data_IF_997298974530
#
_entry.id   IF_997298974530
#
_cell.length_a   1.000
_cell.length_b   1.000
_cell.length_c   1.000
_cell.angle_alpha   90.00
_cell.angle_beta   90.00
_cell.angle_gamma   90.00
#
_symmetry.space_group_name_H-M   'P 1'
#
loop_
_entity.id
_entity.type
_entity.pdbx_description
1 polymer ?
#
# COMPACT_ATOMS: atom_id res chain seq x y z
N UNK A 1 -4.54 -17.81 5.71
CA UNK A 1 -3.98 -18.50 6.90
C UNK A 1 -3.64 -19.79 6.89
N UNK A 2 -4.64 -20.71 6.11
CA UNK A 2 -4.65 -22.51 6.00
C UNK A 2 -3.51 -22.74 5.11
N UNK A 3 -3.73 -21.48 3.99
CA UNK A 3 -2.81 -22.01 2.96
C UNK A 3 -1.62 -22.01 3.46
N UNK A 4 -1.09 -20.85 4.27
CA UNK A 4 0.61 -20.93 4.93
C UNK A 4 0.99 -21.99 6.02
N UNK A 5 -0.25 -22.07 6.93
CA UNK A 5 0.30 -23.25 7.57
C UNK A 5 0.41 -24.65 6.93
N UNK A 6 -0.12 -24.75 5.77
CA UNK A 6 -0.33 -26.24 4.84
C UNK A 6 1.10 -25.99 4.44
N UNK A 7 1.46 -24.92 3.62
CA UNK A 7 2.37 -24.54 3.19
C UNK A 7 3.74 -24.83 3.65
N UNK A 8 3.99 -24.60 5.07
CA UNK A 8 5.06 -24.79 6.17
C UNK A 8 5.40 -25.97 6.15
N UNK A 9 4.70 -27.35 5.95
CA UNK A 9 4.44 -28.67 5.94
C UNK A 9 5.46 -28.96 4.64
N UNK A 10 5.92 -28.11 4.11
CA UNK A 10 6.66 -28.95 2.40
C UNK A 10 8.30 -28.24 2.76
N UNK A 11 9.38 -29.02 3.20
CA UNK A 11 10.77 -28.93 3.21
C UNK A 11 10.90 -28.19 1.92
N UNK A 12 11.73 -27.17 1.99
CA UNK A 12 12.36 -26.40 0.57
C UNK A 12 11.50 -25.74 -0.05
N UNK A 13 10.27 -25.34 -0.33
CA UNK A 13 9.09 -24.12 -0.64
C UNK A 13 8.98 -23.27 0.05
N UNK A 14 9.26 -22.23 0.24
CA UNK A 14 8.54 -20.89 1.03
C UNK A 14 7.60 -20.30 0.27
N UNK A 15 6.56 -20.47 0.81
CA UNK A 15 4.81 -20.00 0.21
C UNK A 15 4.32 -19.19 1.17
N UNK A 16 3.89 -18.02 0.65
CA UNK A 16 3.42 -16.92 1.50
C UNK A 16 2.35 -16.53 0.73
N UNK A 17 1.14 -16.75 1.44
CA UNK A 17 -0.49 -16.76 0.65
C UNK A 17 -0.59 -14.66 1.79
N UNK A 18 -1.08 -14.19 0.67
CA UNK A 18 -1.75 -12.55 1.56
C UNK A 18 -2.45 -12.35 0.13
N UNK A 19 -3.84 -11.23 0.97
CA UNK A 19 -4.83 -10.26 0.05
C UNK A 19 -3.70 -9.64 -0.74
N UNK A 20 -4.60 -9.59 -2.17
CA UNK A 20 -4.12 -8.91 -3.48
C UNK A 20 -4.76 -7.28 -2.91
N UNK A 21 -4.23 -5.92 -2.62
CA UNK A 21 -4.86 -4.83 -2.10
C UNK A 21 -6.01 -4.26 -3.33
N UNK A 22 -7.06 -3.86 -3.10
CA UNK A 22 -7.92 -3.42 -4.05
C UNK A 22 -7.72 -2.57 -5.12
N UNK A 23 -7.51 -1.13 -4.62
CA UNK A 23 -6.31 -0.08 -5.46
C UNK A 23 -5.16 -0.77 -6.16
N UNK A 24 -5.74 -1.04 -7.42
CA UNK A 24 -4.84 -1.83 -8.45
C UNK A 24 -3.40 -0.84 -8.82
N UNK A 25 -2.67 -0.43 -7.93
CA UNK A 25 -1.32 1.00 -8.28
C UNK A 25 -0.56 0.25 -9.32
N UNK A 26 -0.90 -1.37 -10.20
CA UNK A 26 -0.35 -1.71 -11.00
C UNK A 26 0.51 -2.49 -10.85
N UNK A 27 0.84 -2.89 -9.07
CA UNK A 27 1.60 -3.55 -8.69
C UNK A 27 1.23 -4.26 -7.61
N UNK A 28 1.24 -5.65 -7.79
CA UNK A 28 0.85 -6.89 -6.38
C UNK A 28 2.03 -6.87 -5.77
N UNK A 29 1.37 -6.81 -4.79
CA UNK A 29 2.87 -6.40 -3.52
C UNK A 29 2.84 -6.61 -2.23
N UNK A 30 3.13 -6.74 -1.49
CA UNK A 30 3.36 -6.95 0.22
C UNK A 30 3.24 -5.27 0.66
N UNK A 31 2.67 -5.19 1.77
CA UNK A 31 2.25 -3.35 2.13
C UNK A 31 3.42 -2.40 2.16
N UNK A 32 4.63 -3.35 2.26
CA UNK A 32 6.05 -2.66 2.42
C UNK A 32 6.80 -2.97 1.38
N UNK A 33 7.22 -2.20 0.27
CA UNK A 33 8.13 -2.28 -0.58
C UNK A 33 8.92 -1.44 -1.08
N UNK A 34 10.29 -1.46 -0.79
CA UNK A 34 11.32 -0.71 -1.33
C UNK A 34 12.10 -1.43 -2.40
N UNK A 35 12.66 -0.34 -3.21
CA UNK A 35 13.81 -0.49 -4.76
C UNK A 35 14.69 0.16 -4.12
N UNK A 36 16.08 -0.83 -4.23
CA UNK A 36 17.23 -0.26 -4.24
C UNK A 36 17.37 0.53 -5.59
N UNK A 37 18.22 1.36 -5.88
CA UNK A 37 18.30 1.66 -7.45
C UNK A 37 19.75 2.16 -7.64
N UNK A 38 20.75 1.51 -8.45
CA UNK A 38 22.34 2.13 -8.83
C UNK A 38 22.19 2.34 -10.44
N UNK A 39 23.36 2.69 -10.62
CA UNK A 39 24.18 2.58 -12.14
C UNK A 39 24.86 1.92 -12.04
N UNK A 40 25.27 1.05 -11.23
CA UNK A 40 26.16 0.06 -10.87
C UNK A 40 26.03 -1.49 -11.74
N UNK A 41 26.66 -2.46 -11.63
CA UNK A 41 25.94 -4.01 -12.63
C UNK A 41 25.64 -4.23 -11.47
N UNK A 42 24.28 -5.15 -12.28
CA UNK A 42 23.04 -5.91 -11.30
C UNK A 42 23.90 -7.11 -9.91
N UNK A 43 24.98 -7.33 -10.56
CA UNK A 43 25.87 -8.07 -9.70
C UNK A 43 26.01 -7.55 -8.32
N UNK A 44 26.85 -6.41 -8.34
CA UNK A 44 26.92 -5.36 -7.15
C UNK A 44 25.84 -4.94 -6.65
N UNK A 45 24.41 -5.06 -7.37
CA UNK A 45 23.20 -4.46 -6.93
C UNK A 45 22.67 -5.74 -6.14
N UNK A 46 22.68 -6.88 -6.50
CA UNK A 46 22.14 -8.10 -6.01
C UNK A 46 22.70 -8.45 -4.58
N UNK A 47 24.67 -8.23 -4.64
CA UNK A 47 24.93 -8.58 -3.36
C UNK A 47 24.43 -7.48 -2.18
N UNK A 48 24.49 -5.83 -2.61
CA UNK A 48 23.87 -5.24 -1.41
C UNK A 48 22.44 -5.26 -0.89
N UNK A 49 21.48 -5.71 -2.39
CA UNK A 49 20.21 -5.99 -1.81
C UNK A 49 20.11 -7.47 -0.99
N UNK A 50 21.00 -8.37 -1.33
CA UNK A 50 21.22 -9.78 -0.57
C UNK A 50 21.43 -9.23 1.15
N UNK A 51 22.59 -8.18 1.59
CA UNK A 51 23.07 -8.32 2.16
C UNK A 51 22.02 -6.97 3.33
N UNK A 52 20.97 -6.22 2.64
CA UNK A 52 20.02 -5.45 2.90
C UNK A 52 18.93 -6.44 3.73
N UNK A 53 18.74 -7.39 2.68
CA UNK A 53 17.22 -8.54 3.04
C UNK A 53 17.62 -9.31 4.41
N UNK A 54 19.18 -9.25 4.33
CA UNK A 54 19.61 -10.03 5.54
C UNK A 54 19.65 -9.34 6.90
N UNK A 55 19.72 -7.98 6.89
CA UNK A 55 19.41 -6.91 8.08
C UNK A 55 18.29 -7.12 8.18
N UNK A 56 17.23 -6.82 7.14
CA UNK A 56 15.81 -7.12 7.89
C UNK A 56 15.05 -8.28 8.27
N UNK A 57 15.56 -9.53 7.68
CA UNK A 57 15.37 -10.99 8.63
C UNK A 57 16.04 -11.08 9.97
N UNK A 58 17.15 -10.48 10.24
CA UNK A 58 17.44 -10.39 11.39
C UNK A 58 17.15 -9.40 12.46
N UNK A 59 16.25 -8.16 11.35
CA UNK A 59 15.62 -7.22 12.57
C UNK A 59 14.27 -7.78 13.50
N UNK A 60 13.86 -8.64 13.12
CA UNK A 60 12.48 -9.43 13.58
C UNK A 60 11.34 -8.79 13.33
N UNK A 61 11.52 -7.69 12.19
CA UNK A 61 10.30 -6.66 12.35
C UNK A 61 9.51 -6.63 11.30
N UNK A 62 9.56 -7.86 10.45
CA UNK A 62 9.37 -8.44 9.32
C UNK A 62 8.96 -10.09 9.40
N UNK A 63 7.61 -10.64 8.93
CA UNK A 63 7.01 -11.91 8.67
C UNK A 63 7.31 -12.28 7.77
N UNK A 64 7.92 -11.96 6.69
CA UNK A 64 8.04 -12.07 5.43
C UNK A 64 8.85 -11.01 4.36
N UNK A 65 9.57 -11.73 4.06
CA UNK A 65 10.61 -10.61 3.02
C UNK A 65 10.88 -11.16 1.69
N UNK A 66 11.29 -11.08 0.81
CA UNK A 66 10.94 -10.86 -0.64
C UNK A 66 11.89 -10.25 -1.23
N UNK A 67 13.43 -10.77 -2.04
CA UNK A 67 13.84 -10.05 -3.23
C UNK A 67 13.49 -10.60 -4.44
N UNK A 68 13.45 -9.54 -5.60
CA UNK A 68 13.30 -10.24 -6.78
C UNK A 68 14.58 -10.35 -7.86
N UNK A 69 15.29 -9.53 -7.13
CA UNK A 69 16.96 -9.92 -8.35
C UNK A 69 17.70 -10.94 -7.49
N UNK A 70 17.33 -12.25 -7.69
CA UNK A 70 18.32 -12.91 -7.06
C UNK A 70 19.18 -14.11 -8.13
N UNK A 71 20.15 -14.07 -7.89
CA UNK A 71 21.22 -14.74 -9.16
C UNK A 71 20.90 -16.76 -8.69
N UNK A 72 19.67 -17.06 -8.41
CA UNK A 72 19.32 -18.66 -8.68
C UNK A 72 19.08 -19.55 -9.62
N UNK A 73 19.18 -18.73 -11.05
CA UNK A 73 18.56 -19.40 -12.02
C UNK A 73 20.17 -20.20 -12.87
N UNK A 74 20.28 -21.46 -13.10
CA UNK A 74 21.06 -22.03 -13.69
C UNK A 74 20.97 -21.68 -15.26
N UNK A 75 22.19 -20.43 -15.77
CA UNK A 75 22.18 -20.50 -17.19
C UNK A 75 23.40 -20.70 -17.67
N UNK A 76 23.06 -21.99 -18.88
CA UNK A 76 24.57 -22.10 -19.67
C UNK A 76 24.88 -20.75 -20.73
N UNK A 77 26.04 -20.25 -20.38
CA UNK A 77 26.60 -19.21 -21.15
C UNK A 77 27.46 -20.11 -22.03
N UNK A 78 27.02 -19.62 -23.65
CA UNK A 78 27.71 -20.33 -24.67
C UNK A 78 28.88 -19.05 -25.28
N UNK A 79 29.83 -19.04 -25.22
CA UNK A 79 31.03 -18.03 -26.01
C UNK A 79 31.45 -18.83 -27.00
N UNK A 80 31.95 -17.61 -28.12
CA UNK A 80 32.17 -18.34 -29.23
C UNK A 80 33.70 -17.84 -29.48
N UNK A 81 34.23 -18.98 -29.59
CA UNK A 81 35.89 -18.41 -30.50
C UNK A 81 35.63 -17.93 -31.87
N UNK A 82 36.36 -16.83 -31.75
CA UNK A 82 35.76 -15.63 -33.13
C UNK A 82 37.45 -16.28 -33.98
N UNK A 83 38.37 -16.83 -33.72
CA UNK A 83 39.63 -16.79 -34.18
C UNK A 83 39.82 -18.20 -34.78
N UNK A 84 39.11 -19.50 -33.85
CA UNK A 84 39.16 -20.81 -34.29
C UNK A 84 38.44 -21.04 -35.32
N UNK A 85 36.86 -20.24 -35.29
CA UNK A 85 35.59 -20.16 -35.84
C UNK A 85 35.84 -19.65 -37.16
N UNK A 86 36.86 -18.43 -37.39
CA UNK A 86 37.30 -18.11 -38.77
C UNK A 86 38.50 -18.71 -38.98
N UNK A 87 39.09 -19.65 -38.84
CA UNK A 87 40.63 -20.34 -39.30
C UNK A 87 39.65 -21.30 -39.72
N UNK A 88 38.33 -22.06 -39.41
CA UNK A 88 37.44 -23.00 -39.93
C UNK A 88 36.57 -22.27 -41.05
N UNK A 89 36.70 -21.06 -41.66
CA UNK A 89 35.85 -20.18 -42.35
C UNK A 89 34.25 -20.35 -41.65
N UNK A 90 34.00 -20.73 -40.55
CA UNK A 90 32.35 -20.62 -39.86
C UNK A 90 32.28 -19.33 -39.34
N UNK A 91 31.03 -19.01 -39.97
CA UNK A 91 30.66 -17.29 -40.00
C UNK A 91 29.88 -17.22 -38.03
N UNK A 92 30.03 -16.21 -37.26
CA UNK A 92 29.13 -16.22 -36.69
C UNK A 92 27.45 -16.66 -36.46
N UNK A 93 27.13 -16.55 -38.21
CA UNK A 93 25.96 -16.71 -38.45
C UNK A 93 25.33 -18.12 -38.76
N UNK A 94 26.09 -18.53 -38.93
CA UNK A 94 25.80 -20.45 -39.36
C UNK A 94 26.37 -20.87 -38.16
N UNK A 95 26.97 -20.51 -36.68
CA UNK A 95 26.94 -20.91 -35.17
C UNK A 95 25.68 -20.58 -34.68
N UNK A 96 25.15 -19.48 -34.98
CA UNK A 96 23.80 -18.74 -34.40
C UNK A 96 22.67 -19.66 -35.29
N UNK A 97 22.18 -19.79 -36.27
CA UNK A 97 21.61 -20.71 -36.89
C UNK A 97 21.89 -21.96 -36.85
N UNK A 98 22.76 -22.91 -36.30
CA UNK A 98 22.52 -23.80 -35.81
C UNK A 98 22.47 -24.47 -34.48
N UNK A 99 22.98 -23.36 -33.68
CA UNK A 99 22.08 -23.60 -32.18
C UNK A 99 20.69 -23.38 -32.62
N UNK A 100 19.99 -21.95 -32.75
CA UNK A 100 18.89 -21.68 -33.13
C UNK A 100 17.86 -22.54 -33.62
N UNK A 101 18.73 -23.50 -34.53
CA UNK A 101 17.41 -24.81 -34.91
C UNK A 101 17.86 -25.92 -34.08
N UNK A 102 18.86 -26.11 -33.67
CA UNK A 102 18.55 -27.47 -32.57
C UNK A 102 17.89 -27.19 -31.02
N UNK A 103 17.84 -25.84 -30.76
CA UNK A 103 17.83 -26.18 -29.71
C UNK A 103 16.43 -24.85 -29.12
N UNK A 104 16.45 -23.64 -30.10
CA UNK A 104 14.95 -23.08 -29.87
C UNK A 104 14.22 -23.38 -30.65
N UNK A 105 14.20 -24.29 -31.64
CA UNK A 105 13.12 -24.65 -32.38
C UNK A 105 12.55 -23.28 -33.35
N UNK A 106 13.30 -22.93 -33.68
CA UNK A 106 13.08 -21.81 -34.20
C UNK A 106 12.64 -22.16 -36.14
N UNK A 107 11.72 -20.97 -36.34
CA UNK A 107 10.58 -22.07 -37.52
C UNK A 107 11.99 -21.52 -38.95
N UNK A 108 12.26 -22.84 -39.52
CA UNK A 108 13.65 -23.11 -41.08
C UNK A 108 12.59 -22.27 -41.97
N UNK A 109 11.23 -22.91 -42.13
CA UNK A 109 10.47 -22.63 -43.29
C UNK A 109 8.90 -22.57 -43.05
N UNK A 110 8.13 -21.87 -43.74
CA UNK A 110 6.41 -22.69 -44.07
C UNK A 110 6.50 -23.29 -45.39
N UNK A 111 5.55 -24.38 -45.11
CA UNK A 111 4.95 -25.45 -46.46
C UNK A 111 3.24 -25.48 -46.26
N UNK A 112 3.17 -24.98 -47.34
CA UNK A 112 1.19 -25.17 -47.88
C UNK A 112 1.12 -26.39 -48.25
N UNK A 113 0.22 -26.61 -47.38
CA UNK A 113 -0.41 -28.36 -47.39
C UNK A 113 -1.95 -28.03 -46.87
N UNK A 114 -2.51 -28.50 -48.29
CA UNK A 114 -4.37 -28.12 -48.26
C UNK A 114 -4.93 -26.78 -48.30
N UNK A 115 -3.99 -25.70 -48.83
CA UNK A 115 -4.28 -24.28 -48.21
C UNK A 115 -4.22 -23.64 -46.74
N UNK A 116 -3.45 -24.64 -46.13
CA UNK A 116 -2.82 -24.37 -45.04
C UNK A 116 -1.47 -23.70 -44.81
N UNK A 117 -0.95 -22.41 -44.63
CA UNK A 117 0.39 -22.53 -44.13
C UNK A 117 0.94 -23.10 -43.15
N UNK A 118 1.98 -24.17 -42.65
CA UNK A 118 2.35 -24.81 -41.66
C UNK A 118 3.93 -24.31 -41.20
N UNK A 119 4.18 -24.07 -40.21
CA UNK A 119 5.90 -24.06 -39.87
C UNK A 119 6.52 -25.41 -39.82
N UNK A 120 7.57 -25.38 -40.60
CA UNK A 120 8.58 -26.16 -40.14
C UNK A 120 9.54 -25.59 -39.12
N UNK A 121 9.74 -26.53 -38.23
CA UNK A 121 10.31 -26.67 -37.09
C UNK A 121 11.49 -27.46 -37.17
N UNK A 122 12.86 -27.60 -37.13
CA UNK A 122 13.47 -28.33 -37.45
C UNK A 122 14.14 -28.72 -35.57
N UNK A 123 14.59 -29.37 -34.78
CA UNK A 123 14.68 -29.58 -33.12
C UNK A 123 15.43 -30.45 -33.49
N UNK A 124 16.08 -30.76 -32.72
CA UNK A 124 17.41 -32.30 -31.75
C UNK A 124 16.05 -33.12 -30.72
N UNK A 125 16.05 -34.52 -30.91
CA UNK A 125 15.23 -34.78 -29.93
C UNK A 125 16.27 -34.65 -28.48
N UNK A 126 14.61 -34.13 -27.42
CA UNK A 126 14.84 -34.09 -26.30
C UNK A 126 15.88 -34.81 -25.81
N UNK A 127 16.13 -35.80 -25.58
CA UNK A 127 17.11 -36.24 -25.03
C UNK A 127 18.32 -36.54 -24.65
N UNK A 128 18.73 -35.82 -26.74
CA UNK A 128 19.79 -35.03 -27.07
C UNK A 128 20.24 -33.61 -27.06
N UNK A 129 19.49 -33.12 -26.37
CA UNK A 129 20.10 -31.82 -25.56
C UNK A 129 19.52 -31.15 -24.39
N UNK A 130 19.95 -32.31 -23.50
CA UNK A 130 19.38 -32.42 -21.94
C UNK A 130 20.19 -31.83 -20.95
N UNK A 131 21.75 -32.17 -21.67
CA UNK A 131 23.23 -32.19 -20.70
C UNK A 131 24.10 -31.24 -21.74
N UNK A 132 24.72 -30.61 -21.46
CA UNK A 132 25.90 -29.74 -21.70
C UNK A 132 26.79 -30.91 -23.05
N UNK A 133 26.79 -32.14 -22.28
CA UNK A 133 27.78 -32.99 -23.31
C UNK A 133 27.31 -33.64 -24.10
N UNK A 134 25.96 -33.26 -24.55
CA UNK A 134 25.11 -33.48 -26.17
C UNK A 134 25.79 -32.68 -27.15
N UNK A 135 26.60 -31.65 -26.69
CA UNK A 135 27.09 -30.33 -27.73
C UNK A 135 27.99 -30.96 -28.64
N UNK A 136 28.44 -31.71 -27.61
CA UNK A 136 29.79 -32.89 -28.17
C UNK A 136 29.53 -33.56 -29.53
N UNK A 137 28.28 -33.48 -29.92
CA UNK A 137 28.12 -34.39 -31.27
C UNK A 137 27.84 -33.30 -31.90
N UNK A 138 27.17 -31.81 -31.97
CA UNK A 138 26.82 -31.57 -32.66
C UNK A 138 28.24 -30.99 -34.14
N UNK A 139 27.65 -30.71 -35.15
CA UNK A 139 28.61 -30.71 -35.94
C UNK A 139 28.69 -29.49 -36.94
N UNK A 140 29.39 -28.58 -37.67
CA UNK A 140 29.31 -27.57 -38.33
C UNK A 140 29.79 -27.68 -39.48
N UNK A 141 29.17 -27.68 -40.81
CA UNK A 141 30.13 -27.54 -41.78
C UNK A 141 31.04 -26.34 -42.00
N UNK A 142 32.26 -26.58 -42.12
CA UNK A 142 33.36 -25.55 -42.70
C UNK A 142 32.94 -24.63 -44.30
N UNK A 143 33.66 -23.85 -44.67
CA UNK A 143 33.59 -23.81 -45.72
C UNK A 143 34.54 -24.61 -47.01
N UNK A 144 35.21 -24.98 -46.67
CA UNK A 144 35.66 -26.29 -47.52
C UNK A 144 35.46 -27.67 -47.10
N UNK A 145 33.36 -27.46 -47.05
CA UNK A 145 32.82 -28.90 -46.69
C UNK A 145 33.28 -29.89 -45.96
N UNK A 146 34.05 -29.68 -44.90
CA UNK A 146 34.75 -30.44 -43.65
C UNK A 146 33.41 -30.43 -42.68
N UNK A 147 33.35 -31.40 -41.71
CA UNK A 147 32.27 -31.47 -40.46
C UNK A 147 33.55 -31.00 -39.34
N UNK A 148 32.81 -29.74 -38.63
CA UNK A 148 33.75 -29.66 -37.92
C UNK A 148 33.28 -29.98 -36.35
N UNK A 149 33.61 -30.36 -35.28
CA UNK A 149 32.96 -30.52 -33.92
C UNK A 149 32.33 -29.21 -33.50
N UNK A 150 31.09 -28.60 -32.77
CA UNK A 150 30.40 -27.84 -32.38
C UNK A 150 31.42 -26.99 -31.02
N UNK A 151 32.12 -28.15 -30.12
CA UNK A 151 33.04 -28.13 -29.12
C UNK A 151 34.04 -27.71 -29.91
N UNK A 152 34.32 -27.67 -30.44
CA UNK A 152 36.11 -26.98 -31.27
C UNK A 152 35.76 -25.63 -31.41
N UNK A 153 34.94 -24.89 -31.41
CA UNK A 153 34.79 -23.36 -31.77
C UNK A 153 33.82 -22.83 -30.62
N UNK A 154 33.57 -23.44 -29.38
CA UNK A 154 32.16 -22.59 -28.82
C UNK A 154 33.14 -23.63 -27.15
N UNK A 155 32.87 -22.84 -26.01
CA UNK A 155 33.30 -22.78 -24.81
C UNK A 155 31.36 -22.76 -24.12
N UNK A 156 31.48 -23.73 -22.97
CA UNK A 156 30.18 -23.50 -22.13
C UNK A 156 30.64 -23.52 -20.89
N UNK A 157 29.62 -22.77 -20.39
CA UNK A 157 30.01 -22.29 -18.58
C UNK A 157 28.88 -22.53 -18.46
N UNK A 158 28.51 -22.69 -17.12
CA UNK A 158 27.75 -22.94 -16.04
C UNK A 158 27.28 -21.94 -15.27
N UNK A 159 26.89 -20.86 -15.27
CA UNK A 159 26.59 -19.38 -14.26
C UNK A 159 25.52 -19.04 -13.63
N UNK A 160 25.41 -18.93 -12.66
CA UNK A 160 23.88 -18.55 -11.61
C UNK A 160 23.35 -17.19 -12.66
N UNK A 161 22.44 -16.81 -13.22
CA UNK A 161 21.78 -15.76 -13.62
C UNK A 161 20.96 -15.20 -13.03
N UNK A 162 20.17 -14.02 -13.19
CA UNK A 162 19.20 -13.44 -12.64
C UNK A 162 17.76 -14.01 -13.72
N UNK A 163 16.62 -13.89 -13.01
CA UNK A 163 15.45 -14.14 -14.76
C UNK A 163 14.81 -12.93 -14.77
N UNK A 164 15.26 -12.54 -14.51
CA UNK A 164 14.91 -10.67 -15.10
C UNK A 164 15.90 -9.65 -14.60
N UNK A 165 15.99 -8.90 -15.08
CA UNK A 165 16.85 -7.64 -15.41
C UNK A 165 16.51 -6.59 -14.50
N UNK A 166 15.45 -6.12 -13.36
CA UNK A 166 14.42 -4.70 -13.73
C UNK A 166 15.30 -3.28 -13.14
N UNK A 167 14.34 -2.83 -13.89
CA UNK A 167 14.49 -1.14 -13.81
C UNK A 167 13.97 -0.30 -12.77
N UNK A 168 14.05 0.64 -12.51
CA UNK A 168 13.15 1.75 -12.20
C UNK A 168 13.92 2.85 -12.20
N UNK A 169 13.03 4.06 -12.53
CA UNK A 169 13.19 5.27 -13.22
C UNK A 169 15.06 5.43 -13.67
N UNK A 170 14.67 4.79 -14.83
CA UNK A 170 16.08 4.49 -15.78
C UNK A 170 17.41 3.80 -14.97
N UNK A 171 17.57 3.41 -13.82
CA UNK A 171 18.67 2.89 -12.61
C UNK A 171 18.25 1.19 -12.74
N UNK A 172 19.08 0.61 -12.63
CA UNK A 172 19.21 -0.70 -12.46
C UNK A 172 18.10 -1.00 -10.69
N UNK A 173 17.53 -1.56 -10.73
CA UNK A 173 16.78 -1.86 -9.39
C UNK A 173 17.08 -3.39 -9.09
N UNK A 174 16.78 -3.42 -7.56
CA UNK A 174 16.47 -4.72 -6.71
C UNK A 174 15.35 -4.32 -6.11
N UNK A 175 14.14 -5.01 -6.14
CA UNK A 175 12.72 -4.96 -5.07
C UNK A 175 12.63 -5.40 -3.67
N UNK A 176 12.65 -5.15 -2.78
CA UNK A 176 11.89 -5.75 -1.79
C UNK A 176 11.32 -5.88 -1.25
N UNK A 177 10.12 -6.62 -1.37
CA UNK A 177 9.05 -7.10 -0.78
C UNK A 177 8.78 -7.25 0.47
N UNK A 178 8.39 -7.05 1.65
CA UNK A 178 8.27 -7.15 3.11
C UNK A 178 6.64 -7.17 3.89
N UNK A 179 6.13 -7.99 4.40
CA UNK A 179 4.82 -8.20 5.22
C UNK A 179 5.45 -7.77 7.11
N UNK A 180 5.09 -6.78 7.27
CA UNK A 180 5.57 -6.20 8.93
C UNK A 180 4.99 -6.95 9.33
N UNK A 181 5.16 -7.19 11.03
CA UNK A 181 5.20 -8.42 12.09
C UNK A 181 4.14 -7.74 12.78
N UNK A 182 3.24 -8.59 12.91
CA UNK A 182 1.86 -8.21 13.89
C UNK A 182 2.09 -7.43 14.78
N UNK A 183 1.70 -6.00 15.32
CA UNK A 183 2.00 -4.95 16.11
C UNK A 183 2.57 -3.89 15.56
N UNK A 184 3.52 -4.58 14.43
CA UNK A 184 4.71 -3.47 13.72
C UNK A 184 3.76 -2.57 12.81
N UNK A 185 3.87 -1.06 12.90
CA UNK A 185 2.96 -0.52 11.80
C UNK A 185 3.94 -0.46 10.46
N UNK A 186 3.01 -0.17 9.22
CA UNK A 186 3.53 0.27 8.18
C UNK A 186 4.59 1.20 8.28
N UNK A 187 3.98 2.65 8.77
CA UNK A 187 5.14 3.50 9.34
C UNK A 187 6.31 3.45 9.67
N UNK A 188 6.13 2.81 11.13
CA UNK A 188 7.50 2.21 12.04
C UNK A 188 8.72 1.21 10.97
N UNK A 189 7.68 0.49 10.03
CA UNK A 189 8.32 -0.74 9.26
C UNK A 189 9.35 0.05 8.25
N UNK A 190 8.60 1.77 7.54
CA UNK A 190 9.21 2.29 6.78
C UNK A 190 10.54 2.98 7.36
N UNK A 191 9.92 3.55 8.50
CA UNK A 191 11.05 4.77 8.84
C UNK A 191 12.23 3.74 9.05
N UNK A 192 11.57 2.62 9.70
CA UNK A 192 13.27 1.70 10.49
C UNK A 192 14.23 1.90 8.86
N UNK A 193 13.27 1.35 7.50
CA UNK A 193 14.09 0.79 6.38
C UNK A 193 14.81 2.15 5.70
N UNK A 194 14.22 3.81 6.08
CA UNK A 194 15.16 4.50 5.78
C UNK A 194 16.27 4.57 6.28
N UNK A 195 15.64 4.85 8.38
CA UNK A 195 17.14 4.61 8.92
C UNK A 195 18.25 3.94 7.91
N UNK A 196 17.56 2.14 8.11
CA UNK A 196 19.07 1.09 7.44
C UNK A 196 19.33 1.69 6.04
N UNK A 197 18.38 2.19 5.35
CA UNK A 197 19.56 3.16 3.95
C UNK A 197 19.79 3.81 4.24
N UNK A 198 19.91 5.11 4.83
CA UNK A 198 20.66 5.90 5.06
C UNK A 198 22.12 5.41 5.43
N UNK A 199 21.86 4.76 6.53
CA UNK A 199 22.91 4.37 7.50
C UNK A 199 23.66 3.33 6.20
N UNK A 200 23.47 2.36 5.71
CA UNK A 200 24.30 1.47 5.40
C UNK A 200 24.21 1.03 3.76
N UNK A 201 23.52 1.97 2.70
CA UNK A 201 24.13 1.75 1.60
C UNK A 201 25.11 2.57 0.91
N UNK A 202 26.33 1.91 0.09
CA UNK A 202 27.27 2.87 -0.42
C UNK A 202 26.86 3.76 -1.40
N UNK A 203 28.02 4.21 -1.60
CA UNK A 203 28.06 5.14 -1.93
C UNK A 203 27.51 5.10 -3.77
N UNK A 204 26.98 5.87 -4.16
CA UNK A 204 26.26 5.28 -5.46
C UNK A 204 24.50 4.53 -5.89
N UNK A 205 24.10 4.30 -4.51
CA UNK A 205 23.11 3.67 -3.85
C UNK A 205 22.01 4.59 -4.21
N UNK A 206 20.99 4.56 -4.32
CA UNK A 206 19.46 5.17 -4.03
C UNK A 206 18.43 4.28 -3.39
N UNK A 207 17.52 4.89 -2.60
CA UNK A 207 16.28 4.16 -2.70
C UNK A 207 14.82 4.43 -2.74
N UNK A 208 14.40 3.92 -2.85
CA UNK A 208 12.39 4.47 -3.10
C UNK A 208 11.69 3.32 -2.66
N UNK A 209 10.14 3.75 -2.04
CA UNK A 209 9.58 3.08 -2.46
C UNK A 209 8.15 3.07 -3.60
N UNK A 210 7.72 1.85 -3.23
CA UNK A 210 6.52 1.33 -4.06
C UNK A 210 5.26 1.01 -3.25
N UNK A 211 3.99 0.88 -4.21
CA UNK A 211 2.74 0.60 -3.76
C UNK A 211 2.41 1.18 -2.61
N UNK A 212 1.34 0.67 -2.17
CA UNK A 212 1.12 1.74 -0.46
C UNK A 212 2.26 2.04 0.25
N UNK A 213 3.40 2.22 0.51
CA UNK A 213 4.76 2.01 1.23
C UNK A 213 4.95 3.63 0.34
N UNK A 214 5.02 3.87 -1.24
CA UNK A 214 5.36 5.08 -1.38
C UNK A 214 4.38 5.83 -1.04
N UNK A 215 2.98 5.74 -1.16
CA UNK A 215 1.57 6.63 -0.93
C UNK A 215 1.97 7.06 0.82
N UNK A 216 2.07 6.02 1.46
CA UNK A 216 2.14 6.87 2.65
C UNK A 216 3.67 7.69 3.15
N UNK A 217 4.77 7.46 2.32
CA UNK A 217 5.72 8.61 2.30
C UNK A 217 5.75 10.11 1.63
N UNK A 218 4.74 10.10 0.50
CA UNK A 218 4.47 10.69 -0.59
C UNK A 218 3.46 11.43 0.09
N UNK A 219 2.33 10.76 0.71
CA UNK A 219 1.18 11.76 0.55
C UNK A 219 0.90 11.88 2.65
N UNK A 220 1.59 11.01 3.18
CA UNK A 220 1.33 10.94 4.98
C UNK A 220 1.93 12.37 5.37
N UNK A 221 2.46 13.48 4.66
CA UNK A 221 2.71 14.87 5.35
C UNK A 221 1.37 15.91 4.62
N UNK A 222 1.06 15.57 3.13
CA UNK A 222 -0.12 15.66 2.35
C UNK A 222 -1.64 15.35 3.37
N UNK A 223 -1.36 14.09 3.68
CA UNK A 223 -3.21 13.80 4.48
C UNK A 223 -2.88 14.82 5.73
N UNK A 224 -1.70 14.84 6.60
CA UNK A 224 -1.64 15.52 7.98
C UNK A 224 -2.00 17.12 7.37
N UNK A 225 -1.44 17.92 6.37
CA UNK A 225 -2.05 19.10 5.90
C UNK A 225 -3.18 19.03 5.90
N UNK A 226 -3.93 18.45 4.77
CA UNK A 226 -5.12 18.16 4.50
C UNK A 226 -6.07 18.27 5.85
N UNK A 227 -5.56 16.97 6.92
CA UNK A 227 -6.77 17.18 8.12
C UNK A 227 -6.82 18.16 8.81
N UNK A 228 -5.50 18.88 9.10
CA UNK A 228 -5.61 20.25 9.39
C UNK A 228 -6.19 21.52 8.99
N UNK A 229 -6.34 21.49 7.90
CA UNK A 229 -7.28 22.17 6.61
C UNK A 229 -7.95 22.23 7.07
N UNK A 230 -8.69 20.74 7.04
CA UNK A 230 -9.94 20.45 7.48
C UNK A 230 -11.20 20.68 8.47
N UNK A 231 -9.98 20.98 9.52
CA UNK A 231 -10.30 20.77 10.70
C UNK A 231 -10.32 22.66 10.68
N UNK A 232 -9.25 23.79 10.20
CA UNK A 232 -9.44 25.11 9.91
C UNK A 232 -10.84 25.58 8.94
N UNK A 233 -11.13 24.80 8.70
CA UNK A 233 -12.42 25.31 7.45
C UNK A 233 -13.35 25.14 8.09
N UNK A 234 -13.92 23.91 9.00
CA UNK A 234 -14.65 23.37 9.55
C UNK A 234 -15.20 24.24 10.72
N UNK A 235 -13.90 24.98 11.36
CA UNK A 235 -14.01 26.15 12.68
C UNK A 235 -14.41 27.62 11.75
N UNK A 236 -14.15 27.83 10.91
CA UNK A 236 -14.15 29.02 9.89
C UNK A 236 -15.74 29.30 9.44
N UNK A 237 -16.19 28.03 9.16
CA UNK A 237 -17.71 27.70 8.57
C UNK A 237 -18.57 27.81 9.59
N UNK A 238 -18.09 27.10 10.74
CA UNK A 238 -19.15 27.19 12.21
C UNK A 238 -18.55 28.48 12.34
N UNK A 239 -17.83 29.32 12.77
CA UNK A 239 -18.17 30.94 13.31
C UNK A 239 -18.61 31.86 12.48
N UNK A 240 -18.44 31.46 10.58
CA UNK A 240 -19.79 32.33 9.82
C UNK A 240 -21.31 32.11 10.64
N UNK A 241 -21.65 30.73 10.52
CA UNK A 241 -22.97 30.33 10.96
C UNK A 241 -23.55 30.69 11.95
N UNK A 242 -22.09 30.40 13.47
CA UNK A 242 -22.84 31.10 14.24
C UNK A 242 -22.48 32.50 15.10
N UNK A 243 -21.64 33.27 14.36
CA UNK A 243 -21.37 34.38 14.42
C UNK A 243 -20.62 35.08 15.70
N UNK A 244 -19.92 34.07 16.35
CA UNK A 244 -19.44 33.89 16.90
C UNK A 244 -17.75 33.01 17.08
N UNK A 245 -16.70 32.84 17.71
CA UNK A 245 -15.94 31.98 18.02
C UNK A 245 -15.61 31.51 18.74
N UNK A 246 -16.45 31.38 20.00
CA UNK A 246 -16.46 30.67 21.13
C UNK A 246 -17.43 29.59 20.85
N UNK A 247 -18.45 29.53 20.16
CA UNK A 247 -19.68 28.62 20.28
C UNK A 247 -18.96 27.55 19.24
N UNK A 248 -18.30 28.22 17.97
CA UNK A 248 -17.26 26.81 17.18
C UNK A 248 -16.17 26.02 18.37
N UNK A 249 -15.66 26.85 18.85
CA UNK A 249 -14.37 26.18 19.78
C UNK A 249 -15.60 25.09 20.59
N UNK A 250 -16.67 25.60 21.35
CA UNK A 250 -17.06 24.90 21.86
C UNK A 250 -17.43 22.92 21.22
N UNK A 251 -17.90 23.39 20.12
CA UNK A 251 -18.52 22.17 18.93
C UNK A 251 -16.44 21.48 18.87
N UNK A 252 -15.78 22.30 18.20
CA UNK A 252 -14.69 21.73 17.44
C UNK A 252 -14.00 20.61 18.82
N UNK A 253 -14.01 20.61 19.93
CA UNK A 253 -13.75 20.20 21.34
C UNK A 253 -14.29 18.75 21.12
N UNK A 254 -15.16 18.44 20.50
CA UNK A 254 -15.82 16.81 20.50
C UNK A 254 -14.77 16.07 19.18
N UNK A 255 -14.14 17.03 18.18
CA UNK A 255 -13.05 16.51 17.47
C UNK A 255 -12.02 15.42 18.04
N UNK A 256 -10.94 15.88 18.85
CA UNK A 256 -10.26 15.52 19.50
C UNK A 256 -10.57 14.25 20.19
N UNK A 257 -11.63 14.20 20.73
CA UNK A 257 -12.51 12.85 21.71
C UNK A 257 -12.84 12.30 20.75
N UNK A 258 -13.89 12.18 19.63
CA UNK A 258 -13.63 11.54 18.60
C UNK A 258 -12.56 10.61 17.89
N UNK A 259 -11.77 11.43 17.69
CA UNK A 259 -9.79 10.84 17.39
C UNK A 259 -9.32 10.03 17.98
N UNK A 260 -9.45 10.78 19.76
CA UNK A 260 -9.22 9.78 20.51
C UNK A 260 -9.35 8.36 20.56
N UNK A 261 -10.38 8.31 20.32
CA UNK A 261 -11.85 7.25 20.38
C UNK A 261 -11.70 6.53 19.51
N UNK A 262 -11.07 6.78 18.19
CA UNK A 262 -10.92 5.96 16.62
C UNK A 262 -9.27 5.08 17.10
N UNK A 263 -8.22 6.00 17.85
CA UNK A 263 -6.95 5.40 17.81
C UNK A 263 -6.87 4.54 18.90
N UNK A 264 -7.79 4.86 19.85
CA UNK A 264 -7.52 3.84 21.12
C UNK A 264 -8.20 2.59 20.59
N UNK A 265 -8.75 2.49 19.96
CA UNK A 265 -9.39 1.36 19.39
C UNK A 265 -9.28 0.88 18.26
N UNK A 266 -7.86 1.06 17.47
CA UNK A 266 -6.91 1.15 16.60
C UNK A 266 -6.23 0.00 17.15
N UNK A 267 -5.80 0.76 18.50
CA UNK A 267 -4.26 0.28 19.11
C UNK A 267 -4.83 -1.20 20.03
N UNK A 268 -6.15 -0.86 20.54
CA UNK A 268 -6.96 -2.23 21.44
C UNK A 268 -6.82 -3.18 20.19
N UNK A 269 -7.22 -2.79 18.88
CA UNK A 269 -7.28 -4.53 17.82
C UNK A 269 -6.29 -4.37 17.00
N UNK A 270 -5.29 -3.37 17.30
CA UNK A 270 -3.84 -4.02 16.78
C UNK A 270 -3.24 -4.99 17.66
N UNK A 271 -3.29 -4.80 19.21
CA UNK A 271 -2.87 -6.04 20.12
C UNK A 271 -3.32 -7.34 19.84
N UNK A 272 -4.61 -7.47 19.37
CA UNK A 272 -4.98 -8.80 19.20
C UNK A 272 -4.60 -9.28 17.72
N UNK A 273 -4.06 -8.36 17.05
CA UNK A 273 -3.73 -8.94 15.76
C UNK A 273 -3.85 -9.11 14.49
N UNK A 274 -5.42 -7.65 15.06
CA UNK A 274 -6.08 -8.05 13.30
C UNK A 274 -5.77 -7.25 12.28
N UNK A 275 -5.53 -7.48 11.38
CA UNK A 275 -5.64 -7.23 9.49
C UNK A 275 -6.05 -5.50 9.68
N UNK A 276 -5.19 -4.60 9.26
CA UNK A 276 -6.16 -3.68 8.94
C UNK A 276 -6.14 -2.62 10.46
N UNK A 277 -5.87 -2.85 11.68
CA UNK A 277 -5.87 -1.67 12.39
C UNK A 277 -4.63 -1.08 12.67
N UNK A 278 -3.61 -0.73 11.54
CA UNK A 278 -2.82 -0.22 11.84
C UNK A 278 -2.97 1.11 11.56
N UNK A 279 -2.53 2.05 11.78
CA UNK A 279 -2.41 3.53 11.17
C UNK A 279 -1.63 3.50 9.39
N UNK A 280 -2.65 3.49 8.62
CA UNK A 280 -2.36 3.75 6.98
C UNK A 280 -3.29 4.90 6.51
N UNK A 281 -3.14 5.16 5.65
CA UNK A 281 -3.23 5.90 4.40
C UNK A 281 -5.21 5.54 4.76
N UNK A 282 -5.93 4.54 4.23
CA UNK A 282 -7.18 4.24 4.71
C UNK A 282 -8.16 4.83 6.09
N UNK A 283 -7.01 4.38 7.02
CA UNK A 283 -7.69 4.88 8.19
C UNK A 283 -7.36 6.48 8.38
N UNK A 284 -6.94 7.14 7.87
CA UNK A 284 -6.29 8.72 8.09
C UNK A 284 -7.11 8.95 7.29
N UNK A 285 -7.66 8.56 5.55
CA UNK A 285 -9.14 9.31 5.38
C UNK A 285 -10.61 8.62 6.29
N UNK A 286 -10.85 7.95 6.90
CA UNK A 286 -11.25 7.33 7.53
C UNK A 286 -11.38 8.73 8.70
N UNK A 287 -10.39 9.33 9.35
CA UNK A 287 -10.37 10.12 10.60
C UNK A 287 -10.76 11.61 9.90
N UNK A 288 -11.02 11.79 8.85
CA UNK A 288 -10.54 13.17 8.29
C UNK A 288 -12.31 13.03 7.76
N UNK A 289 -12.97 12.03 7.40
CA UNK A 289 -14.30 11.69 7.41
C UNK A 289 -14.80 12.16 8.99
N UNK A 290 -14.70 11.43 9.70
CA UNK A 290 -15.06 11.29 11.05
C UNK A 290 -15.05 12.54 11.82
N UNK A 291 -14.00 13.71 11.22
CA UNK A 291 -14.03 14.94 11.66
C UNK A 291 -15.24 15.66 11.15
N UNK A 292 -15.81 15.68 10.24
CA UNK A 292 -17.02 16.17 9.58
C UNK A 292 -18.59 15.40 9.82
N UNK A 293 -18.19 14.21 10.68
CA UNK A 293 -19.72 13.65 10.96
C UNK A 293 -19.65 13.25 12.52
N UNK A 294 -18.92 14.11 12.79
CA UNK A 294 -19.00 14.30 14.83
C UNK A 294 -19.51 15.68 15.10
N UNK A 295 -18.77 16.31 14.76
CA UNK A 295 -19.49 17.88 14.49
C UNK A 295 -20.60 18.20 14.16
N UNK A 296 -21.29 17.40 13.48
CA UNK A 296 -22.65 17.29 12.93
C UNK A 296 -23.73 17.66 14.33
N UNK A 297 -23.12 16.60 15.45
CA UNK A 297 -23.79 16.78 16.39
C UNK A 297 -23.53 17.99 17.53
N UNK A 298 -22.30 18.35 17.83
CA UNK A 298 -22.29 19.63 18.38
C UNK A 298 -23.24 20.62 18.03
N UNK A 299 -22.73 20.64 16.38
CA UNK A 299 -23.93 21.96 16.13
C UNK A 299 -25.42 21.77 16.10
N UNK A 300 -26.16 20.75 16.18
CA UNK A 300 -27.21 20.08 16.05
C UNK A 300 -27.75 20.99 17.98
N UNK A 301 -26.86 20.18 18.94
CA UNK A 301 -27.16 20.90 20.31
C UNK A 301 -26.94 21.98 20.49
N UNK A 302 -25.84 23.00 19.92
CA UNK A 302 -25.41 24.22 19.80
C UNK A 302 -26.36 24.86 19.70
N UNK A 303 -26.90 24.87 18.04
CA UNK A 303 -27.65 25.65 17.77
C UNK A 303 -29.24 25.62 18.51
N UNK A 304 -29.76 24.76 19.23
CA UNK A 304 -30.97 24.74 20.32
C UNK A 304 -30.73 25.15 21.20
N UNK A 305 -29.26 25.07 21.91
CA UNK A 305 -29.11 25.86 22.68
C UNK A 305 -29.29 27.62 22.69
N UNK A 306 -28.16 27.66 21.38
CA UNK A 306 -28.86 29.52 21.27
C UNK A 306 -29.75 29.77 20.73
N UNK A 307 -30.97 28.74 19.91
CA UNK A 307 -32.32 29.31 19.91
C UNK A 307 -33.04 29.48 21.22
N UNK A 308 -32.75 28.73 22.14
CA UNK A 308 -33.67 28.75 23.83
C UNK A 308 -33.33 29.91 24.40
N UNK A 309 -31.56 30.08 24.38
CA UNK A 309 -31.56 31.64 24.84
C UNK A 309 -31.78 32.93 24.04
N UNK A 310 -31.95 33.06 22.83
CA UNK A 310 -32.27 34.22 22.23
C UNK A 310 -34.05 34.44 22.51
N UNK A 311 -34.61 33.44 21.95
CA UNK A 311 -36.30 33.10 22.26
C UNK A 311 -37.21 33.04 23.47
N UNK A 312 -36.47 32.26 24.08
CA UNK A 312 -37.04 31.90 25.27
C UNK A 312 -36.46 32.51 26.65
N UNK A 313 -34.93 33.74 26.58
CA UNK A 313 -34.30 34.33 27.49
C UNK A 313 -33.54 33.20 28.52
N UNK A 314 -33.44 32.17 28.15
CA UNK A 314 -32.99 31.52 29.22
C UNK A 314 -31.43 31.27 29.48
N UNK A 315 -30.94 31.15 30.73
CA UNK A 315 -29.82 30.56 31.03
C UNK A 315 -28.68 29.54 30.47
N UNK A 316 -27.27 29.80 30.00
CA UNK A 316 -26.47 29.23 29.25
C UNK A 316 -26.83 28.02 30.14
N UNK A 317 -26.99 27.28 31.22
CA UNK A 317 -26.88 25.96 31.56
C UNK A 317 -28.20 25.57 31.63
N UNK A 318 -29.53 26.11 31.71
CA UNK A 318 -30.37 25.91 31.27
C UNK A 318 -30.78 25.28 29.91
N UNK A 319 -30.40 26.33 28.96
CA UNK A 319 -30.57 26.23 27.55
C UNK A 319 -30.07 25.07 27.11
N UNK A 320 -28.92 24.72 27.22
CA UNK A 320 -27.87 23.38 26.98
C UNK A 320 -28.24 22.01 27.62
N UNK A 321 -28.83 22.48 29.03
CA UNK A 321 -29.32 21.17 29.18
C UNK A 321 -30.77 20.80 28.79
N UNK A 322 -31.36 21.56 28.68
CA UNK A 322 -32.61 21.98 27.31
C UNK A 322 -32.68 20.98 26.34
N UNK A 323 -31.72 21.92 25.72
CA UNK A 323 -31.02 21.05 24.41
C UNK A 323 -30.47 19.73 24.34
N UNK A 324 -29.81 19.17 25.66
CA UNK A 324 -29.13 17.67 25.37
C UNK A 324 -30.52 17.01 25.55
N UNK A 325 -31.67 17.76 26.63
CA UNK A 325 -32.43 16.44 26.48
C UNK A 325 -33.33 15.84 25.42
N UNK A 326 -33.72 17.04 24.47
CA UNK A 326 -34.70 17.39 23.23
C UNK A 326 -33.25 16.58 21.98
N UNK A 327 -32.44 16.55 22.62
CA UNK A 327 -31.69 15.99 21.10
C UNK A 327 -30.79 14.74 21.21
N UNK A 328 -31.00 14.72 22.77
CA UNK A 328 -30.88 13.31 22.61
C UNK A 328 -30.78 12.14 22.14
N UNK A 329 -32.25 11.91 21.84
CA UNK A 329 -32.76 11.33 20.71
C UNK A 329 -32.67 10.89 19.26
N UNK A 330 -32.65 12.40 18.48
CA UNK A 330 -32.08 12.42 17.20
C UNK A 330 -30.47 11.91 17.41
N UNK A 331 -29.95 12.63 17.78
CA UNK A 331 -28.35 11.98 17.62
C UNK A 331 -28.28 10.45 18.27
N UNK A 332 -28.66 10.18 19.26
CA UNK A 332 -28.12 8.69 19.21
C UNK A 332 -28.78 7.67 18.05
N UNK A 333 -30.26 8.27 17.80
CA UNK A 333 -30.79 7.35 16.13
C UNK A 333 -30.03 7.65 14.57
N UNK A 334 -29.29 8.94 14.88
CA UNK A 334 -28.48 9.48 13.70
C UNK A 334 -27.58 8.48 13.43
N UNK A 335 -26.65 8.56 15.19
CA UNK A 335 -25.63 7.66 15.47
C UNK A 335 -25.15 6.04 15.05
N UNK A 336 -26.50 5.56 15.50
CA UNK A 336 -26.90 4.00 15.45
C UNK A 336 -27.32 4.02 13.62
N UNK A 337 -28.05 4.80 12.96
CA UNK A 337 -28.29 4.35 12.08
C UNK A 337 -26.94 4.81 11.10
N UNK A 338 -26.21 5.66 11.25
CA UNK A 338 -24.34 5.87 10.83
C UNK A 338 -23.81 4.45 10.80
N UNK A 339 -23.80 4.11 12.15
CA UNK A 339 -23.22 2.38 12.73
C UNK A 339 -23.34 1.69 11.98
N UNK A 340 -24.81 1.51 11.81
CA UNK A 340 -25.54 0.32 11.15
C UNK A 340 -25.31 0.36 9.86
N UNK A 341 -25.41 1.68 9.29
CA UNK A 341 -24.78 1.73 7.47
C UNK A 341 -23.38 1.18 7.18
N UNK A 342 -22.29 1.44 8.41
CA UNK A 342 -21.21 0.90 8.21
C UNK A 342 -20.67 -0.50 8.55
N UNK A 343 -21.88 -0.92 9.59
CA UNK A 343 -21.54 -2.36 9.80
C UNK A 343 -20.81 -3.78 8.58
N UNK A 344 -21.79 -3.46 6.99
CA UNK A 344 -20.86 -3.90 6.27
C UNK A 344 -19.48 -4.09 5.28
N UNK A 345 -19.10 -2.80 6.24
CA UNK A 345 -17.35 -1.83 5.95
C UNK A 345 -16.59 -3.17 6.48
N UNK A 346 -17.33 -3.74 8.52
CA UNK A 346 -16.10 -4.53 9.19
C UNK A 346 -16.39 -5.68 8.82
N UNK A 347 -17.34 -6.36 7.78
CA UNK A 347 -17.71 -7.86 7.46
C UNK A 347 -17.15 -8.21 6.33
N UNK A 348 -16.76 -6.47 5.56
CA UNK A 348 -16.13 -7.12 4.11
C UNK A 348 -15.19 -8.10 3.79
N UNK A 349 -15.36 -9.40 2.93
CA UNK A 349 -14.67 -10.09 2.14
C UNK A 349 -13.75 -10.04 0.78
N UNK A 350 -13.15 -10.60 0.46
CA UNK A 350 -12.67 -10.84 -0.83
C UNK A 350 -11.48 -9.44 -0.57
N UNK A 351 -11.52 -8.77 -1.94
CA UNK A 351 -10.00 -8.13 -2.37
C UNK A 351 -10.25 -6.68 -1.90
N UNK A 352 -9.82 -6.24 -1.02
CA UNK A 352 -9.81 -4.89 -0.52
C UNK A 352 -10.47 -5.16 1.13
N UNK A 353 -10.59 -5.98 1.23
CA UNK A 353 -11.61 -6.03 2.84
C UNK A 353 -10.52 -5.69 4.16
N UNK A 354 -9.36 -5.65 3.91
CA UNK A 354 -8.66 -4.99 4.80
C UNK A 354 -8.73 -3.29 4.75
N UNK A 355 -9.00 -2.58 3.65
CA UNK A 355 -8.61 -1.39 3.30
C UNK A 355 -10.44 -0.88 3.83
N UNK A 356 -11.47 -1.47 3.21
CA UNK A 356 -12.71 -1.78 3.65
C UNK A 356 -12.67 -1.38 5.15
N UNK A 357 -12.16 -2.58 5.68
CA UNK A 357 -12.35 -2.83 6.89
C UNK A 357 -11.77 -1.28 8.40
N UNK A 358 -10.50 -1.02 7.72
CA UNK A 358 -9.97 0.05 8.02
C UNK A 358 -10.19 1.74 8.08
N UNK A 359 -10.88 2.15 6.77
CA UNK A 359 -11.84 3.21 7.22
C UNK A 359 -13.39 2.95 8.08
N UNK A 360 -13.73 1.71 7.98
CA UNK A 360 -15.21 1.15 8.57
C UNK A 360 -15.01 1.24 10.19
N UNK A 361 -14.03 0.65 10.95
CA UNK A 361 -13.16 0.50 11.95
C UNK A 361 -13.46 2.16 12.16
N UNK A 362 -12.67 2.72 11.91
CA UNK A 362 -12.03 4.21 12.49
C UNK A 362 -13.32 4.86 12.79
N UNK A 363 -14.10 5.25 11.48
CA UNK A 363 -15.53 5.59 11.67
C UNK A 363 -16.53 5.27 12.69
N UNK A 364 -16.62 3.70 12.46
CA UNK A 364 -17.61 2.96 13.36
C UNK A 364 -17.44 3.07 15.52
N UNK A 365 -15.90 3.33 15.44
CA UNK A 365 -15.20 3.22 16.78
C UNK A 365 -15.30 4.94 16.98
N UNK A 366 -14.89 5.91 16.41
CA UNK A 366 -14.48 7.24 16.69
C UNK A 366 -15.91 7.78 16.50
N UNK A 367 -16.77 7.76 15.88
CA UNK A 367 -18.06 7.89 15.92
C UNK A 367 -18.84 7.63 17.47
N UNK A 368 -19.31 6.48 17.74
CA UNK A 368 -19.11 5.70 18.65
C UNK A 368 -19.16 6.34 20.21
N UNK A 369 -17.69 6.17 20.25
CA UNK A 369 -17.22 6.49 21.34
C UNK A 369 -17.13 8.21 21.68
N UNK A 370 -17.08 9.04 20.17
CA UNK A 370 -16.65 10.46 20.25
C UNK A 370 -18.64 10.64 20.47
N UNK A 371 -18.97 10.47 20.00
CA UNK A 371 -21.06 10.56 20.47
C UNK A 371 -21.23 10.41 21.91
N UNK A 372 -20.49 9.72 22.98
CA UNK A 372 -20.65 9.37 23.91
C UNK A 372 -20.39 10.59 24.61
N UNK A 373 -19.04 10.78 24.36
CA UNK A 373 -18.33 11.80 24.92
C UNK A 373 -18.73 13.36 24.65
N UNK A 374 -19.53 13.20 23.39
CA UNK A 374 -19.90 14.91 23.44
C UNK A 374 -20.71 14.50 23.71
N UNK A 375 -21.99 14.23 24.17
CA UNK A 375 -23.58 14.13 25.18
C UNK A 375 -23.23 14.64 26.25
N UNK A 376 -21.78 14.28 26.83
CA UNK A 376 -21.61 14.57 28.47
C UNK A 376 -20.69 15.60 28.51
N UNK A 377 -19.38 15.33 27.58
CA UNK A 377 -18.21 16.68 27.77
C UNK A 377 -18.81 18.13 26.94
N UNK A 378 -19.37 17.89 25.77
CA UNK A 378 -19.85 19.13 25.07
C UNK A 378 -21.10 20.11 26.10
N UNK A 379 -21.76 19.77 27.09
CA UNK A 379 -22.60 20.40 27.94
C UNK A 379 -22.19 21.17 28.84
N UNK A 380 -21.15 20.55 29.61
CA UNK A 380 -20.29 21.10 30.46
C UNK A 380 -19.62 22.15 29.82
N UNK A 381 -18.68 21.61 28.59
CA UNK A 381 -17.73 23.06 28.48
C UNK A 381 -18.73 23.95 27.58
N UNK A 382 -19.42 23.81 27.04
CA UNK A 382 -20.49 24.93 26.87
C UNK A 382 -21.18 25.87 28.24
N UNK A 383 -21.52 25.18 29.05
CA UNK A 383 -21.68 25.77 30.45
C UNK A 383 -20.96 26.99 30.53
N UNK A 384 -19.45 26.53 30.40
CA UNK A 384 -18.47 27.60 31.18
C UNK A 384 -17.81 28.64 29.75
N UNK A 385 -17.65 27.77 28.43
CA UNK A 385 -17.20 29.01 27.48
C UNK A 385 -17.76 29.35 26.33
N UNK A 386 -19.23 28.82 26.59
CA UNK A 386 -19.98 29.55 24.69
C UNK A 386 -20.49 30.64 24.97
N UNK A 387 -20.90 31.39 24.45
CA UNK A 387 -21.61 33.09 24.01
C UNK A 387 -22.74 33.22 24.81
N UNK A 388 -22.99 34.41 25.33
CA UNK A 388 -24.33 34.61 26.45
C UNK A 388 -25.22 35.21 25.52
N UNK A 389 -26.24 34.62 25.15
CA UNK A 389 -27.09 35.28 23.89
C UNK A 389 -27.96 36.13 24.98
N UNK A 390 -28.53 37.23 24.33
CA UNK A 390 -29.30 38.31 25.09
C UNK A 390 -30.85 37.90 24.25
N UNK A 391 -32.06 37.84 24.95
CA UNK A 391 -32.69 37.78 24.24
C UNK A 391 -33.35 38.88 23.39
N UNK A 392 -34.06 38.44 22.53
CA UNK A 392 -34.53 39.19 21.08
C UNK A 392 -35.37 40.03 21.92
N UNK A 393 -35.39 41.81 21.69
CA UNK A 393 -36.66 42.48 21.63
C UNK A 393 -38.18 41.95 21.42
N UNK A 394 -39.13 41.70 22.39
CA UNK A 394 -40.52 41.23 21.68
C UNK A 394 -40.55 42.60 21.16
N UNK A 395 -40.92 42.43 20.05
CA UNK A 395 -41.41 43.69 19.19
C UNK A 395 -43.22 43.48 19.63
N UNK A 396 -43.98 44.14 20.56
CA UNK A 396 -45.00 44.83 20.75
C UNK A 396 -45.52 45.20 19.40
N UNK A 397 -46.23 44.44 19.37
CA UNK A 397 -47.29 45.10 18.18
C UNK A 397 -48.35 46.31 18.24
N UNK A 398 -48.48 46.64 19.65
CA UNK A 398 -49.41 47.08 19.75
C UNK A 398 -48.70 48.72 20.28
N UNK A 399 -47.50 49.04 20.09
CA UNK A 399 -47.06 50.45 19.59
C UNK A 399 -47.16 51.10 18.54
N UNK A 400 -47.66 50.68 17.78
CA UNK A 400 -48.15 51.27 16.59
C UNK A 400 -49.20 52.04 16.13
N UNK A 401 -50.36 52.58 17.15
CA UNK A 401 -51.27 52.97 17.08
C UNK A 401 -51.69 54.42 18.06
N UNK A 402 -50.74 55.53 17.33
CA UNK A 402 -50.89 56.76 18.03
C UNK A 402 -50.20 58.07 17.05
#
# INVERSE_FOLDING_TARGET
NEINEKAKSIPEVSVSAFNIPEIDTGEQGAPVSIVLKTAQDYKSLANTAEKFLSAMKASGKFIYTNLDLTYDTAQMTISVDKEKAGTYGITMQQISNTLGSFLSGATVTRVDVDGRAYKVISQVKRDDRLSPESFQNYYLTASNGQSVPLSSVISMKLETQPTSLPRFSQLNSAEIRAVPMPGTSSGDAIAWLQQQANDNLPQGYTYDFKSEARQLVQEGNALTTTFILAVVIIFLVLAIQFESIRDPMVIMISVPLAVSGALVSLNILSFFSIAGTTLNIYSQVGLITLVGLITKHGILMCEVAKEEQLNYGKTRIEAITHAAKVRLRPILMTTAAMVAGLIPLLYATGAGAVSRFSIGIVIVAGLSIGTIFTLFVLPVVYSYVATEHKPLPVFDENKTTH
#
